data_IF_781474940799
#
_entry.id   IF_781474940799
#
_cell.length_a   1.000
_cell.length_b   1.000
_cell.length_c   1.000
_cell.angle_alpha   90.00
_cell.angle_beta   90.00
_cell.angle_gamma   90.00
#
_symmetry.space_group_name_H-M   'P 1'
#
loop_
_entity.id
_entity.type
_entity.pdbx_description
1 polymer ?
#
# COMPACT_ATOMS: atom_id res chain seq x y z
N UNK A 1 8.93 -0.20 12.51
CA UNK A 1 8.24 0.77 13.92
C UNK A 1 9.22 2.16 13.89
N UNK A 2 10.58 2.19 13.61
CA UNK A 2 11.66 3.17 13.81
C UNK A 2 11.07 4.50 12.86
N UNK A 3 10.61 3.97 11.51
CA UNK A 3 9.88 4.89 10.32
C UNK A 3 9.05 6.11 10.73
N UNK A 4 8.24 4.90 11.46
CA UNK A 4 6.58 5.86 11.71
C UNK A 4 6.70 6.66 12.50
N UNK A 5 7.53 6.77 13.70
CA UNK A 5 7.91 7.86 14.55
C UNK A 5 8.38 9.17 13.65
N UNK A 6 9.18 8.76 12.98
CA UNK A 6 10.16 10.09 12.47
C UNK A 6 8.61 10.62 11.18
N UNK A 7 7.51 9.58 11.05
CA UNK A 7 6.67 10.50 9.97
C UNK A 7 5.49 11.34 10.79
N UNK A 8 5.59 11.20 11.88
CA UNK A 8 4.34 11.84 12.98
C UNK A 8 5.23 13.13 13.33
N UNK A 9 6.48 12.94 13.56
CA UNK A 9 7.23 13.88 13.85
C UNK A 9 7.55 15.20 12.97
N UNK A 10 7.15 14.84 11.56
CA UNK A 10 7.05 15.65 10.58
C UNK A 10 5.61 16.65 10.32
N UNK A 11 4.93 15.78 10.76
CA UNK A 11 3.59 15.96 10.54
C UNK A 11 2.52 17.31 12.07
N UNK A 12 3.53 16.88 13.28
CA UNK A 12 3.38 17.30 14.23
C UNK A 12 4.34 18.64 14.47
N UNK A 13 5.58 18.78 13.40
CA UNK A 13 5.95 20.62 13.20
C UNK A 13 5.49 21.39 12.48
N UNK A 14 4.70 20.89 11.52
CA UNK A 14 3.82 21.48 10.99
C UNK A 14 2.24 22.47 11.39
N UNK A 15 2.03 22.28 12.82
CA UNK A 15 1.06 22.53 13.51
C UNK A 15 1.36 24.03 13.94
N UNK A 16 1.91 24.55 13.39
CA UNK A 16 2.83 26.46 14.05
C UNK A 16 3.27 27.51 13.10
N UNK A 17 3.17 26.95 11.96
CA UNK A 17 3.43 27.76 11.36
C UNK A 17 2.33 28.43 9.99
N UNK A 18 2.05 29.66 10.16
CA UNK A 18 0.99 30.74 9.46
C UNK A 18 1.17 31.14 8.26
N UNK A 19 2.44 30.55 7.47
CA UNK A 19 2.55 30.80 6.24
C UNK A 19 2.25 30.75 5.07
N UNK A 20 1.35 30.88 4.09
CA UNK A 20 0.82 29.83 2.90
C UNK A 20 2.29 28.77 2.45
N UNK A 21 3.38 29.91 2.17
CA UNK A 21 4.60 28.76 1.74
C UNK A 21 4.97 27.41 2.23
N UNK A 22 4.97 27.90 3.60
CA UNK A 22 5.46 26.30 4.44
C UNK A 22 4.79 25.56 4.67
N UNK A 23 2.98 25.87 4.56
CA UNK A 23 1.78 24.94 4.25
C UNK A 23 1.94 23.84 3.22
N UNK A 24 2.64 24.64 1.85
CA UNK A 24 2.63 23.79 0.42
C UNK A 24 3.71 22.97 0.40
N UNK A 25 4.95 23.53 1.03
CA UNK A 25 6.32 22.74 1.45
C UNK A 25 5.70 22.05 2.11
N UNK A 26 5.06 21.96 2.98
CA UNK A 26 4.99 20.61 3.80
C UNK A 26 4.10 19.37 2.94
N UNK A 27 2.80 19.73 2.35
CA UNK A 27 1.94 19.09 1.78
C UNK A 27 2.75 18.41 0.26
N UNK A 28 3.56 19.17 -0.39
CA UNK A 28 4.86 18.61 -1.46
C UNK A 28 5.71 17.69 -0.87
N UNK A 29 6.03 17.78 0.49
CA UNK A 29 6.93 16.76 1.13
C UNK A 29 6.10 15.75 1.81
N UNK A 30 4.88 15.37 1.84
CA UNK A 30 3.77 14.70 2.20
C UNK A 30 3.74 13.65 1.14
N UNK A 31 3.45 14.45 -0.45
CA UNK A 31 2.94 13.91 -1.49
C UNK A 31 4.38 13.29 -2.01
N UNK A 32 5.57 13.93 -1.85
CA UNK A 32 6.74 12.82 -2.08
C UNK A 32 7.20 11.87 -1.60
N UNK A 33 6.97 11.28 -0.10
CA UNK A 33 6.95 10.28 0.48
C UNK A 33 6.08 9.43 -0.21
N UNK A 34 4.66 9.56 -0.39
CA UNK A 34 3.36 8.63 -0.53
C UNK A 34 4.44 8.64 -2.14
N UNK A 35 4.47 9.37 -2.91
CA UNK A 35 5.31 9.23 -4.14
C UNK A 35 5.96 7.63 -4.33
N UNK A 36 6.96 7.83 -3.19
CA UNK A 36 8.33 7.35 -2.94
C UNK A 36 7.49 5.62 -2.25
N UNK A 37 6.41 5.75 -1.78
CA UNK A 37 6.02 4.80 -1.41
C UNK A 37 4.97 3.69 -1.99
N UNK A 38 4.25 4.58 -3.25
CA UNK A 38 3.54 4.22 -4.37
C UNK A 38 4.66 3.58 -5.12
N UNK A 39 5.89 3.78 -5.26
CA UNK A 39 7.09 2.66 -6.32
C UNK A 39 7.53 2.16 -5.62
N UNK A 40 7.39 1.54 -4.32
CA UNK A 40 7.84 0.35 -3.53
C UNK A 40 6.94 -0.59 -3.32
N UNK A 41 5.73 -0.18 -4.13
CA UNK A 41 4.01 -0.79 -3.82
C UNK A 41 4.34 -1.29 -5.20
N UNK A 42 4.88 -1.08 -6.71
CA UNK A 42 4.85 -1.47 -7.50
C UNK A 42 5.97 -2.53 -7.73
N UNK A 43 7.31 -2.25 -6.92
CA UNK A 43 8.26 -3.14 -7.41
C UNK A 43 7.51 -4.28 -6.65
N UNK A 44 7.23 -4.14 -5.42
CA UNK A 44 6.50 -5.28 -4.53
C UNK A 44 5.89 -6.08 -5.37
N UNK A 45 4.79 -5.20 -5.77
CA UNK A 45 3.67 -6.17 -6.20
C UNK A 45 4.51 -6.72 -8.07
N UNK A 46 5.39 -6.08 -8.61
CA UNK A 46 5.88 -6.86 -9.90
C UNK A 46 6.43 -7.88 -8.92
N UNK A 47 7.40 -7.92 -8.44
CA UNK A 47 7.88 -9.00 -7.50
C UNK A 47 7.10 -10.41 -7.56
N UNK A 48 5.71 -9.98 -6.84
CA UNK A 48 4.97 -11.10 -6.09
C UNK A 48 4.50 -11.91 -7.17
N UNK A 49 3.58 -10.90 -8.60
CA UNK A 49 3.51 -11.55 -9.56
C UNK A 49 4.27 -11.90 -9.98
N UNK A 50 5.83 -11.78 -10.44
CA UNK A 50 6.76 -12.65 -11.45
C UNK A 50 6.75 -14.47 -10.32
N UNK A 51 6.63 -14.51 -9.10
CA UNK A 51 6.51 -15.40 -8.13
C UNK A 51 5.35 -16.42 -7.71
N UNK A 52 4.61 -15.60 -8.40
CA UNK A 52 2.94 -16.36 -8.11
C UNK A 52 2.82 -17.84 -8.53
N UNK A 53 1.91 -18.48 -7.80
CA UNK A 53 2.19 -20.09 -7.95
C UNK A 53 1.17 -20.22 -9.69
N UNK A 54 0.52 -19.55 -9.48
CA UNK A 54 -0.44 -19.87 -10.06
C UNK A 54 -0.93 -18.24 -11.43
N UNK A 55 -1.02 -18.37 -12.73
CA UNK A 55 -0.77 -17.47 -14.02
C UNK A 55 -2.50 -16.39 -13.54
N UNK A 56 -3.47 -16.94 -12.93
CA UNK A 56 -4.58 -15.95 -12.28
C UNK A 56 -4.23 -15.27 -11.13
N UNK A 57 -3.00 -15.44 -10.23
CA UNK A 57 -2.42 -15.08 -9.06
C UNK A 57 -1.64 -13.79 -9.85
N UNK A 58 -0.63 -14.31 -10.71
CA UNK A 58 -0.04 -13.49 -11.48
C UNK A 58 -0.76 -12.32 -11.95
N UNK A 59 -1.62 -12.53 -12.68
CA UNK A 59 -2.62 -11.16 -13.42
C UNK A 59 -3.16 -10.74 -12.85
N UNK A 60 -4.02 -11.37 -11.23
CA UNK A 60 -4.21 -10.32 -10.31
C UNK A 60 -3.38 -9.13 -9.44
N UNK A 61 -1.99 -9.99 -9.56
CA UNK A 61 -0.88 -8.73 -8.72
C UNK A 61 -0.63 -8.05 -9.85
N UNK A 62 -0.63 -8.39 -10.75
CA UNK A 62 -0.20 -7.56 -12.49
C UNK A 62 -1.19 -5.86 -12.13
N UNK A 63 -2.68 -6.66 -12.20
CA UNK A 63 -3.81 -5.71 -11.80
C UNK A 63 -3.47 -4.83 -10.68
N UNK A 64 -3.08 -5.36 -9.40
CA UNK A 64 -2.94 -4.43 -8.76
C UNK A 64 -1.72 -3.23 -8.81
N UNK A 65 -0.65 -3.67 -9.07
CA UNK A 65 0.66 -3.44 -9.84
C UNK A 65 0.01 -1.80 -10.45
N UNK A 66 -0.50 -2.19 -11.63
CA UNK A 66 -0.89 -1.49 -12.47
C UNK A 66 -1.60 0.15 -12.05
N UNK A 67 -2.34 -0.05 -10.50
CA UNK A 67 -2.77 0.92 -9.87
C UNK A 67 -1.86 1.54 -9.03
N UNK A 68 -1.33 0.63 -8.63
CA UNK A 68 -0.31 1.63 -7.64
C UNK A 68 0.77 2.85 -8.71
N UNK A 69 1.16 1.79 -10.16
CA UNK A 69 1.84 2.84 -10.82
C UNK A 69 1.27 4.05 -11.26
N UNK A 70 -0.35 3.92 -11.74
CA UNK A 70 -0.90 4.79 -11.91
C UNK A 70 -1.15 6.30 -10.83
N UNK A 71 -1.56 5.53 -9.19
CA UNK A 71 -1.15 6.64 -8.13
C UNK A 71 -0.03 7.44 -8.28
N UNK A 72 1.72 6.44 -8.25
CA UNK A 72 2.33 7.15 -8.74
C UNK A 72 2.39 8.31 -9.63
N UNK A 73 2.47 8.18 -10.45
CA UNK A 73 1.62 8.81 -11.82
C UNK A 73 1.10 10.44 -11.58
N UNK A 74 0.52 10.15 -10.75
CA UNK A 74 -0.55 10.88 -10.66
C UNK A 74 -0.56 11.54 -9.46
N UNK A 75 0.55 11.45 -8.43
CA UNK A 75 1.17 12.23 -7.11
C UNK A 75 2.39 12.44 -8.22
N UNK A 76 3.13 12.15 -8.95
CA UNK A 76 4.40 12.82 -9.55
C UNK A 76 3.78 14.25 -10.44
N UNK A 77 2.56 14.27 -11.26
CA UNK A 77 1.96 15.40 -11.43
C UNK A 77 1.93 16.43 -10.47
N UNK A 78 1.04 15.68 -9.48
CA UNK A 78 0.52 16.86 -8.19
C UNK A 78 1.67 17.70 -7.61
N UNK A 79 3.05 16.90 -7.02
CA UNK A 79 3.75 17.09 -6.99
C UNK A 79 4.63 18.19 -7.90
N UNK A 80 4.45 17.92 -9.38
CA UNK A 80 4.67 18.95 -10.43
C UNK A 80 4.15 20.04 -10.65
N UNK A 81 2.69 20.35 -10.41
CA UNK A 81 2.32 21.31 -10.08
C UNK A 81 1.82 22.26 -8.87
N UNK A 82 2.94 21.48 -7.76
CA UNK A 82 2.22 22.74 -6.74
C UNK A 82 4.03 22.84 -6.45
N UNK A 83 4.70 22.50 -7.91
CA UNK A 83 6.04 23.47 -7.94
C UNK A 83 7.21 22.64 -6.93
N UNK A 84 6.79 21.41 -6.53
CA UNK A 84 8.09 20.34 -6.18
C UNK A 84 8.79 19.59 -7.50
N UNK A 85 9.51 18.93 -6.89
CA UNK A 85 10.63 18.26 -7.52
C UNK A 85 9.62 16.47 -7.12
N UNK A 86 9.52 15.48 -7.60
CA UNK A 86 9.31 14.41 -7.51
C UNK A 86 10.79 13.54 -6.76
N UNK A 87 10.19 12.47 -6.03
CA UNK A 87 10.94 11.62 -4.88
C UNK A 87 11.88 10.99 -6.50
N UNK A 88 13.64 11.36 -6.14
CA UNK A 88 14.19 10.93 -7.52
C UNK A 88 14.78 9.14 -7.16
N UNK A 89 14.64 8.77 -6.30
CA UNK A 89 14.99 7.61 -5.46
C UNK A 89 14.65 6.90 -4.13
N UNK A 90 14.23 5.59 -4.21
CA UNK A 90 13.90 4.93 -3.09
C UNK A 90 15.26 4.48 -1.87
N UNK A 91 15.99 5.47 -2.02
CA UNK A 91 17.21 4.74 -1.34
C UNK A 91 17.10 4.66 0.38
N UNK A 92 16.19 5.20 0.89
CA UNK A 92 16.38 4.65 2.62
C UNK A 92 15.21 3.61 2.78
N UNK A 93 14.17 3.49 1.78
CA UNK A 93 12.84 2.43 2.44
C UNK A 93 13.00 1.01 1.27
N UNK A 94 14.06 1.08 0.57
CA UNK A 94 13.92 -0.19 -0.43
C UNK A 94 14.06 -1.78 0.16
N UNK A 95 14.34 -1.25 2.00
CA UNK A 95 14.86 -2.49 2.78
C UNK A 95 13.64 -2.98 2.64
N UNK A 96 12.58 -3.09 2.58
CA UNK A 96 11.26 -3.89 2.61
C UNK A 96 11.27 -4.39 1.04
N UNK A 97 11.98 -4.05 0.00
CA UNK A 97 11.74 -4.65 -0.97
C UNK A 97 12.66 -6.08 -1.39
N UNK A 98 13.84 -5.57 -0.50
CA UNK A 98 14.93 -6.32 -0.75
C UNK A 98 14.63 -8.23 0.07
N UNK A 99 13.84 -7.63 0.69
CA UNK A 99 13.13 -8.81 1.35
C UNK A 99 12.13 -10.00 0.33
N UNK A 100 11.69 -9.35 -0.55
CA UNK A 100 10.86 -10.61 -1.81
C UNK A 100 11.81 -10.95 -2.64
N UNK A 101 12.78 -10.93 -3.02
CA UNK A 101 13.82 -11.58 -4.10
C UNK A 101 14.44 -13.07 -3.95
N UNK A 102 13.87 -13.36 -2.74
CA UNK A 102 14.49 -14.49 -2.23
C UNK A 102 13.71 -16.14 -3.15
N UNK A 103 14.37 -16.62 -3.81
CA UNK A 103 13.88 -18.20 -4.33
C UNK A 103 12.63 -18.53 -3.18
N UNK A 104 12.82 -18.39 -2.14
CA UNK A 104 12.29 -19.02 -0.92
C UNK A 104 10.32 -18.54 -0.14
N UNK A 105 10.32 -17.72 -1.37
CA UNK A 105 9.08 -16.99 0.08
C UNK A 105 8.03 -18.33 -0.15
N UNK A 106 7.04 -18.62 0.75
CA UNK A 106 5.82 -19.12 0.77
C UNK A 106 4.92 -18.28 0.36
N UNK A 107 3.71 -18.73 -0.21
CA UNK A 107 2.63 -17.82 -0.62
C UNK A 107 1.68 -16.93 0.24
N UNK A 108 2.31 -17.55 1.78
CA UNK A 108 2.02 -16.91 2.60
C UNK A 108 2.64 -15.61 3.64
N UNK A 109 3.99 -15.97 3.00
CA UNK A 109 5.12 -14.79 3.38
C UNK A 109 4.76 -13.97 2.27
N UNK A 110 4.43 -14.01 1.31
CA UNK A 110 3.83 -13.30 0.17
C UNK A 110 3.28 -12.36 0.32
N UNK A 111 2.06 -13.05 0.67
CA UNK A 111 0.74 -12.42 1.21
C UNK A 111 1.07 -11.26 2.53
N UNK A 112 1.80 -12.04 3.48
CA UNK A 112 1.94 -10.77 4.75
C UNK A 112 2.67 -9.65 4.41
N UNK A 113 3.96 -9.69 3.60
CA UNK A 113 4.54 -9.11 3.29
C UNK A 113 3.93 -7.73 1.81
N UNK A 114 2.67 -8.31 1.43
CA UNK A 114 2.01 -7.18 0.38
C UNK A 114 0.91 -6.65 1.58
N UNK A 115 0.73 -7.08 2.43
CA UNK A 115 -0.12 -6.56 3.52
C UNK A 115 0.62 -5.83 4.39
N UNK A 116 1.61 -5.92 4.88
CA UNK A 116 2.37 -4.41 5.49
C UNK A 116 2.79 -3.37 4.71
N UNK A 117 2.90 -3.49 3.40
CA UNK A 117 2.98 -2.60 2.22
C UNK A 117 2.02 -1.70 2.22
N UNK A 118 0.76 -2.10 2.33
CA UNK A 118 -0.66 -1.96 1.64
C UNK A 118 -0.85 -1.22 3.19
N UNK A 119 -0.66 -1.88 4.63
CA UNK A 119 -1.06 -0.86 5.48
C UNK A 119 0.13 0.43 5.52
N UNK A 120 1.20 0.20 5.34
CA UNK A 120 2.04 1.27 5.75
C UNK A 120 1.41 2.53 4.46
N UNK A 121 1.10 2.05 3.41
CA UNK A 121 0.29 3.06 2.30
C UNK A 121 -0.62 3.58 2.87
N UNK A 122 -1.94 2.74 3.53
CA UNK A 122 -2.95 3.18 3.95
C UNK A 122 -2.73 4.22 5.12
N UNK A 123 -1.64 4.16 6.18
CA UNK A 123 -1.40 5.14 6.50
C UNK A 123 -0.65 6.09 6.37
N UNK A 124 0.34 6.28 5.52
CA UNK A 124 1.00 7.56 4.47
C UNK A 124 -0.54 8.00 3.71
N UNK A 125 -1.39 8.04 3.51
CA UNK A 125 -1.93 8.29 2.59
C UNK A 125 -3.26 8.75 3.69
N UNK A 126 -3.27 8.25 5.12
CA UNK A 126 -4.46 9.30 5.81
C UNK A 126 -3.72 10.25 6.74
N UNK A 127 -2.54 10.07 7.15
CA UNK A 127 -1.53 11.61 7.30
C UNK A 127 -1.27 12.24 6.32
N UNK A 128 -0.99 12.01 5.59
CA UNK A 128 -1.12 13.37 4.39
C UNK A 128 -2.51 13.63 4.14
N UNK A 129 -3.62 13.48 4.05
CA UNK A 129 -4.99 13.55 4.59
C UNK A 129 -5.37 14.46 5.20
N UNK A 130 -4.69 14.35 6.28
CA UNK A 130 -4.94 14.96 7.64
C UNK A 130 -4.48 16.55 7.49
N UNK A 131 -3.29 16.75 6.52
CA UNK A 131 -2.82 17.62 6.24
C UNK A 131 -3.45 19.11 6.20
N UNK A 132 -3.30 20.30 6.71
CA UNK A 132 -4.10 21.44 6.31
C UNK A 132 -4.21 22.36 5.41
N UNK A 133 -5.32 22.45 5.02
CA UNK A 133 -4.89 23.48 3.59
C UNK A 133 -4.58 22.81 2.02
N UNK A 134 -4.76 21.08 2.45
CA UNK A 134 -5.00 20.54 1.52
C UNK A 134 -6.28 20.71 0.42
N UNK A 135 -5.34 21.25 -1.40
CA UNK A 135 -6.51 21.68 -2.29
C UNK A 135 -7.37 20.34 -2.44
N UNK A 136 -9.14 20.53 -2.94
CA UNK A 136 -9.88 19.90 -2.53
C UNK A 136 -9.73 18.60 -3.89
N UNK A 137 -9.24 18.88 -4.73
CA UNK A 137 -8.58 18.09 -5.71
C UNK A 137 -7.62 16.67 -5.35
N UNK A 138 -6.68 17.43 -4.87
CA UNK A 138 -5.92 16.21 -4.05
C UNK A 138 -6.52 15.60 -2.96
N UNK A 139 -7.11 16.14 -1.86
CA UNK A 139 -8.32 15.58 -0.79
C UNK A 139 -8.86 14.36 -1.55
N UNK A 140 -9.64 14.69 -2.70
CA UNK A 140 -10.61 13.83 -3.16
C UNK A 140 -9.97 12.34 -3.88
N UNK A 141 -8.37 12.76 -4.35
CA UNK A 141 -7.68 11.78 -4.86
C UNK A 141 -6.89 10.52 -3.70
N UNK A 142 -6.18 11.54 -2.29
CA UNK A 142 -6.59 11.26 -1.61
C UNK A 142 -7.18 10.15 -1.03
N UNK A 143 -8.81 10.65 -0.71
CA UNK A 143 -9.71 9.53 -0.50
C UNK A 143 -9.72 8.54 -1.57
N UNK A 144 -10.09 8.66 -2.38
CA UNK A 144 -10.14 7.83 -3.59
C UNK A 144 -9.35 6.58 -3.28
N UNK A 145 -7.54 6.47 -3.07
CA UNK A 145 -6.70 5.84 -2.83
C UNK A 145 -7.03 5.21 -1.17
N UNK A 146 -6.94 5.99 -0.29
CA UNK A 146 -7.41 5.53 0.97
C UNK A 146 -8.66 4.25 0.48
N UNK A 147 -9.52 4.46 -0.55
CA UNK A 147 -10.95 3.41 -0.42
C UNK A 147 -10.37 2.29 -1.40
N UNK A 148 -9.51 2.27 -2.20
CA UNK A 148 -8.31 1.38 -3.10
C UNK A 148 -7.77 0.31 -2.36
N UNK A 149 -6.83 0.91 -1.18
CA UNK A 149 -6.18 0.28 -0.71
C UNK A 149 -6.50 -0.24 0.46
N UNK A 150 -7.83 0.57 1.37
CA UNK A 150 -8.36 -0.78 2.41
C UNK A 150 -9.22 -1.99 1.67
N UNK A 151 -9.63 -2.00 0.17
CA UNK A 151 -10.08 -2.96 -0.83
C UNK A 151 -9.20 -4.19 -1.07
N UNK A 152 -7.90 -3.61 -1.02
CA UNK A 152 -6.62 -4.71 -1.48
C UNK A 152 -6.52 -5.18 -0.52
N UNK A 153 -6.25 -4.43 1.07
CA UNK A 153 -5.75 -5.14 2.11
C UNK A 153 -6.86 -5.93 3.05
N UNK A 154 -7.88 -5.61 2.62
CA UNK A 154 -9.08 -6.94 3.29
C UNK A 154 -8.83 -7.90 2.39
N UNK A 155 -8.74 -8.05 0.58
CA UNK A 155 -8.89 -8.90 -0.35
C UNK A 155 -7.74 -9.81 0.29
N UNK A 156 -6.57 -9.10 0.51
CA UNK A 156 -5.01 -9.64 0.85
C UNK A 156 -5.19 -10.47 2.57
N UNK A 157 -5.70 -10.02 3.18
CA UNK A 157 -6.36 -10.25 4.73
C UNK A 157 -7.05 -11.62 4.24
N UNK A 158 -8.39 -11.96 3.77
CA UNK A 158 -9.35 -12.81 3.65
C UNK A 158 -8.76 -13.81 2.72
N UNK A 159 -7.70 -14.44 1.81
CA UNK A 159 -6.78 -14.74 0.87
C UNK A 159 -5.71 -15.53 2.13
N UNK A 160 -4.93 -14.74 3.13
CA UNK A 160 -4.11 -15.53 3.93
C UNK A 160 -5.34 -16.36 4.98
N UNK A 161 -6.19 -15.79 5.25
CA UNK A 161 -7.63 -16.32 6.05
C UNK A 161 -7.38 -17.68 5.69
N UNK A 162 -8.44 -17.58 4.50
CA UNK A 162 -8.43 -18.49 3.67
C UNK A 162 -7.77 -20.21 3.31
N UNK A 163 -6.30 -19.32 3.29
CA UNK A 163 -5.07 -20.23 3.14
C UNK A 163 -4.93 -20.89 4.70
N UNK A 164 -5.23 -20.59 6.00
CA UNK A 164 -5.35 -21.17 7.33
C UNK A 164 -5.84 -22.05 7.43
N UNK A 165 -7.25 -21.63 6.81
CA UNK A 165 -8.60 -23.12 7.34
C UNK A 165 -8.52 -23.77 6.30
N UNK A 166 -8.15 -24.06 5.04
CA UNK A 166 -7.76 -24.97 4.15
C UNK A 166 -6.65 -25.95 4.51
N UNK A 167 -5.81 -26.14 5.36
CA UNK A 167 -5.02 -26.64 6.10
C UNK A 167 -5.77 -27.47 7.10
N UNK A 168 -6.45 -27.05 7.96
CA UNK A 168 -7.39 -28.00 8.64
C UNK A 168 -7.61 -28.83 8.14
N UNK A 169 -7.65 -30.22 8.70
CA UNK A 169 -8.79 -31.16 8.08
C UNK A 169 -9.93 -31.23 8.43
N UNK A 170 -11.14 -30.62 7.77
CA UNK A 170 -12.46 -30.94 8.41
C UNK A 170 -12.80 -31.68 9.37
N UNK A 171 -13.04 -31.15 10.57
CA UNK A 171 -13.91 -32.24 11.38
C UNK A 171 -14.89 -33.22 10.62
N UNK A 172 -14.43 -34.60 10.27
CA UNK A 172 -15.72 -35.65 9.77
C UNK A 172 -16.85 -35.22 10.33
N UNK A 173 -17.47 -34.23 9.79
CA UNK A 173 -18.93 -33.93 10.09
C UNK A 173 -19.91 -35.22 9.67
N UNK A 174 -20.04 -36.00 10.53
CA UNK A 174 -21.16 -36.86 10.38
C UNK A 174 -22.59 -36.25 10.06
N UNK A 175 -22.57 -36.15 8.74
CA UNK A 175 -23.56 -35.48 7.96
C UNK A 175 -24.95 -36.65 8.16
N UNK A 176 -25.96 -36.77 8.70
CA UNK A 176 -26.48 -37.27 8.84
C UNK A 176 -26.99 -37.76 7.24
N UNK A 177 -26.85 -39.26 7.13
CA UNK A 177 -27.45 -40.29 5.79
C UNK A 177 -28.64 -39.41 5.89
N UNK A 178 -28.71 -38.64 4.22
CA UNK A 178 -29.77 -38.34 3.78
C UNK A 178 -30.26 -39.67 3.11
N UNK A 179 -31.41 -40.30 3.81
CA UNK A 179 -32.16 -41.49 3.06
C UNK A 179 -32.99 -40.93 2.46
N UNK A 180 -33.46 -40.71 1.12
CA UNK A 180 -34.19 -40.31 -0.37
C UNK A 180 -35.20 -41.00 -0.07
N UNK A 181 -36.89 -40.95 0.47
CA UNK A 181 -37.69 -41.63 -0.01
C UNK A 181 -38.39 -41.83 -1.11
#
# INVERSE_FOLDING_TARGET
MRAIDATVEVAELAILSTSGTVINELIVELLKRLHASEQIAVLAYDSAAANASTSAESDRLRTVRERHWQSHVELEARINLLGGIPASCVHDELAVVEVMDSDRFTQRSLSESLIEIEEHLLYAYLAALTAESMDPTCQEFLQSQIDITRRHLNALRWTLFCEAHAREPMPATNLPAVTTR
#
